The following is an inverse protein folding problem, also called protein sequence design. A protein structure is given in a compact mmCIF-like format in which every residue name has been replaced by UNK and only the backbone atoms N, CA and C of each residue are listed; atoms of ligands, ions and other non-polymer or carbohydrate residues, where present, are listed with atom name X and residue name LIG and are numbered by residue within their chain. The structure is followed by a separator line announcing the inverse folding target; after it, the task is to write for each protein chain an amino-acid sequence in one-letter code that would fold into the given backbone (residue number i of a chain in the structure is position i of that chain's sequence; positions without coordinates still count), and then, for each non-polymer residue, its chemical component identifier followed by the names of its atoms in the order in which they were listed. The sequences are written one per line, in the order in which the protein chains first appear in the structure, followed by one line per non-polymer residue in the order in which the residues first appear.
data_IF_997474472026
#
_entry.id   IF_997474472026
#
_cell.length_a   1.000
_cell.length_b   1.000
_cell.length_c   1.000
_cell.angle_alpha   90.00
_cell.angle_beta   90.00
_cell.angle_gamma   90.00
#
_symmetry.space_group_name_H-M   'P 1'
#
loop_
_entity.id
_entity.type
_entity.pdbx_description
1 polymer ?
#
# COMPACT_ATOMS: atom_id res chain seq x y z
N UNK A 1 0.56 -22.63 -7.25
CA UNK A 1 1.79 -21.72 -7.60
C UNK A 1 2.48 -21.76 -8.67
N UNK A 2 2.03 -20.61 -9.51
CA UNK A 2 2.90 -20.66 -10.49
C UNK A 2 4.36 -19.82 -10.79
N UNK A 3 5.22 -20.69 -11.55
CA UNK A 3 6.59 -19.99 -11.86
C UNK A 3 6.40 -19.27 -13.13
N UNK A 4 6.93 -18.25 -12.67
CA UNK A 4 7.25 -17.10 -13.57
C UNK A 4 8.49 -17.11 -15.05
N UNK A 5 7.94 -17.42 -16.29
CA UNK A 5 8.52 -17.98 -17.72
C UNK A 5 8.95 -16.85 -18.24
N UNK A 6 8.60 -15.58 -18.07
CA UNK A 6 8.83 -14.12 -18.59
C UNK A 6 8.18 -13.91 -19.47
N UNK A 7 8.42 -13.36 -20.69
CA UNK A 7 7.44 -13.04 -21.36
C UNK A 7 6.49 -14.60 -22.34
N UNK A 8 4.71 -14.24 -22.04
CA UNK A 8 4.14 -15.65 -23.00
C UNK A 8 3.98 -14.76 -24.53
N UNK A 9 3.72 -15.63 -25.07
CA UNK A 9 3.30 -15.30 -26.77
C UNK A 9 2.17 -14.49 -26.51
N UNK A 10 1.25 -14.40 -25.69
CA UNK A 10 -0.42 -14.01 -25.50
C UNK A 10 -0.50 -13.03 -24.79
N UNK A 11 -1.06 -11.95 -25.85
CA UNK A 11 -1.68 -10.16 -25.22
C UNK A 11 -3.01 -10.38 -24.51
N UNK A 12 -2.44 -10.50 -22.96
CA UNK A 12 -3.24 -10.54 -22.13
C UNK A 12 -3.61 -8.65 -21.27
N UNK A 13 -4.83 -8.79 -21.77
CA UNK A 13 -4.69 -7.00 -21.23
C UNK A 13 -4.71 -6.65 -20.12
N UNK A 14 -4.72 -7.87 -19.14
CA UNK A 14 -4.73 -6.92 -17.43
C UNK A 14 -2.79 -6.61 -16.72
N UNK A 15 -2.58 -6.17 -16.39
CA UNK A 15 -0.84 -6.11 -15.93
C UNK A 15 -0.44 -7.23 -14.90
N UNK A 16 0.78 -7.45 -15.16
CA UNK A 16 1.08 -9.27 -14.65
C UNK A 16 0.84 -9.09 -13.21
N UNK A 17 1.19 -7.88 -11.96
CA UNK A 17 0.91 -7.61 -10.98
C UNK A 17 -0.16 -8.12 -10.30
N UNK A 18 -1.21 -7.62 -10.88
CA UNK A 18 -2.62 -7.49 -10.90
C UNK A 18 -3.30 -9.48 -11.13
N UNK A 19 -2.32 -10.12 -12.45
CA UNK A 19 -3.04 -11.28 -12.60
C UNK A 19 -2.11 -12.27 -11.52
N UNK A 20 -1.25 -11.94 -11.04
CA UNK A 20 -0.74 -12.60 -10.13
C UNK A 20 -1.47 -12.87 -8.47
N UNK A 21 -1.98 -11.34 -7.97
CA UNK A 21 -3.12 -11.19 -7.49
C UNK A 21 -4.28 -12.24 -7.82
N UNK A 22 -4.88 -12.29 -8.31
CA UNK A 22 -6.27 -12.43 -9.00
C UNK A 22 -5.58 -14.13 -8.64
N UNK A 23 -4.87 -14.44 -9.07
CA UNK A 23 -4.46 -16.08 -9.70
C UNK A 23 -4.28 -17.20 -7.96
N UNK A 24 -3.45 -16.29 -7.43
CA UNK A 24 -3.53 -16.78 -5.76
C UNK A 24 -4.65 -16.46 -5.17
N UNK A 25 -5.20 -15.18 -5.07
CA UNK A 25 -6.89 -15.15 -4.56
C UNK A 25 -7.90 -16.03 -5.18
N UNK A 26 -7.67 -17.05 -6.12
CA UNK A 26 -9.14 -17.74 -7.50
C UNK A 26 -9.21 -18.61 -5.86
N UNK A 27 -8.42 -19.50 -4.74
CA UNK A 27 -8.65 -20.38 -3.87
C UNK A 27 -9.11 -20.05 -2.56
N UNK A 28 -9.20 -18.64 -2.28
CA UNK A 28 -9.87 -18.14 -1.24
C UNK A 28 -11.57 -18.38 -0.94
N UNK A 29 -12.28 -19.18 -0.32
CA UNK A 29 -13.14 -19.10 -0.77
C UNK A 29 -14.07 -18.33 0.33
N UNK A 30 -13.60 -17.52 1.40
CA UNK A 30 -14.23 -16.71 2.16
C UNK A 30 -13.54 -15.16 2.22
N UNK A 31 -13.42 -14.26 0.79
CA UNK A 31 -12.69 -13.28 1.16
C UNK A 31 -13.03 -12.23 1.99
N UNK A 32 -13.76 -11.89 2.58
CA UNK A 32 -14.31 -11.26 3.87
C UNK A 32 -13.49 -11.70 5.22
N UNK A 33 -13.27 -13.00 5.56
CA UNK A 33 -12.47 -13.67 6.45
C UNK A 33 -11.06 -13.44 6.37
N UNK A 34 -10.44 -12.80 5.29
CA UNK A 34 -9.20 -12.55 5.14
C UNK A 34 -8.84 -11.23 5.01
N UNK A 35 -7.57 -10.89 5.74
CA UNK A 35 -6.82 -9.71 5.05
C UNK A 35 -5.22 -9.77 5.03
N UNK A 36 -5.44 -8.96 3.11
CA UNK A 36 -4.39 -9.82 2.22
C UNK A 36 -3.28 -8.32 2.34
N UNK A 37 -2.24 -8.75 2.17
CA UNK A 37 -1.04 -7.87 2.17
C UNK A 37 -0.20 -8.05 0.95
N UNK A 38 0.24 -7.54 0.48
CA UNK A 38 1.09 -7.60 -1.26
C UNK A 38 1.82 -5.95 -1.07
N UNK A 39 3.00 -6.59 -1.68
CA UNK A 39 4.26 -5.59 -2.37
C UNK A 39 3.85 -4.43 -3.23
N UNK A 40 4.16 -3.23 -3.48
CA UNK A 40 4.42 -2.17 -4.23
C UNK A 40 4.24 -2.53 -5.71
N UNK A 41 4.83 -3.85 -6.04
CA UNK A 41 4.62 -4.12 -7.43
C UNK A 41 3.42 -4.78 -8.46
N UNK A 42 2.95 -5.58 -6.95
CA UNK A 42 1.54 -6.09 -7.13
C UNK A 42 0.40 -5.15 -7.19
N UNK A 43 0.94 -3.62 -6.65
CA UNK A 43 -0.50 -2.35 -6.78
C UNK A 43 -0.56 -2.27 -7.67
N UNK A 44 -1.69 -1.79 -7.64
CA UNK A 44 -2.65 -0.68 -8.26
C UNK A 44 -4.09 0.22 -7.52
N UNK A 45 -4.20 1.30 -7.90
CA UNK A 45 -5.23 2.18 -6.94
C UNK A 45 -6.73 1.11 -7.89
N UNK A 46 -6.29 0.74 -9.16
CA UNK A 46 -7.72 0.13 -10.19
C UNK A 46 -7.53 -1.17 -9.77
N UNK A 47 -6.58 -2.25 -8.81
CA UNK A 47 -6.74 -3.47 -8.28
C UNK A 47 -6.98 -3.46 -6.81
N UNK A 48 -7.17 -2.46 -6.15
CA UNK A 48 -7.74 -2.08 -4.77
C UNK A 48 -9.02 -2.02 -4.80
N UNK A 49 -9.42 -1.18 -5.68
CA UNK A 49 -11.09 -0.86 -5.66
C UNK A 49 -11.64 -2.00 -6.31
N UNK A 50 -11.26 -3.10 -7.47
CA UNK A 50 -11.29 -4.13 -7.62
C UNK A 50 -12.01 -5.40 -6.36
N UNK A 51 -10.76 -5.23 -5.79
CA UNK A 51 -10.53 -6.15 -4.99
C UNK A 51 -12.03 -5.83 -3.87
N UNK A 52 -12.06 -4.90 -3.33
CA UNK A 52 -13.23 -3.79 -2.89
C UNK A 52 -14.49 -4.58 -2.71
N UNK A 53 -14.51 -4.42 -4.37
CA UNK A 53 -15.68 -4.86 -5.42
C UNK A 53 -16.37 -6.61 -4.75
N UNK A 54 -15.06 -7.54 -4.73
CA UNK A 54 -15.41 -8.39 -4.45
C UNK A 54 -14.75 -9.10 -3.01
N UNK A 55 -15.31 -7.61 -2.12
CA UNK A 55 -14.98 -7.91 -0.58
C UNK A 55 -13.95 -8.54 -0.03
N UNK A 56 -12.88 -8.41 -0.47
CA UNK A 56 -11.63 -8.49 -0.21
C UNK A 56 -11.30 -7.48 0.80
N UNK A 57 -10.41 -7.76 1.83
CA UNK A 57 -9.58 -6.42 2.61
C UNK A 57 -8.10 -6.69 2.24
N UNK A 58 -8.11 -5.70 1.73
CA UNK A 58 -6.66 -5.65 0.71
C UNK A 58 -5.83 -4.28 1.22
N UNK A 59 -4.50 -4.59 1.81
CA UNK A 59 -3.75 -3.47 2.30
C UNK A 59 -2.29 -3.76 1.42
N UNK A 60 -1.51 -2.93 1.14
CA UNK A 60 -0.43 -2.63 0.02
C UNK A 60 0.47 -1.61 0.22
N UNK A 61 1.78 -1.41 -0.11
CA UNK A 61 2.23 -0.43 -0.82
C UNK A 61 2.10 -0.12 -1.81
N UNK A 62 2.13 1.61 -2.12
CA UNK A 62 1.84 1.11 -3.63
C UNK A 62 2.63 2.63 -4.36
N UNK A 63 3.23 2.43 -5.22
CA UNK A 63 4.39 3.30 -6.48
C UNK A 63 3.07 4.97 -6.45
N UNK A 64 4.16 5.57 -6.26
CA UNK A 64 3.47 7.09 -6.35
C UNK A 64 2.78 7.08 -7.75
N UNK A 65 3.30 7.07 -9.11
CA UNK A 65 2.49 6.50 -10.43
C UNK A 65 1.22 5.22 -10.71
N UNK A 66 1.05 4.78 -9.59
CA UNK A 66 -0.09 3.53 -9.37
C UNK A 66 -1.26 4.06 -8.28
N UNK A 67 -0.99 5.51 -7.97
CA UNK A 67 -1.92 5.91 -6.86
C UNK A 67 -3.48 6.28 -7.28
N UNK A 68 -3.53 6.09 -9.31
CA UNK A 68 -4.73 6.86 -9.47
C UNK A 68 -5.14 7.59 -9.48
N UNK A 69 -3.49 8.99 -9.76
CA UNK A 69 -3.96 10.58 -9.69
C UNK A 69 -4.32 11.26 -8.51
N UNK A 70 -4.03 10.56 -7.38
CA UNK A 70 -4.80 10.68 -6.04
C UNK A 70 -3.89 11.84 -5.27
N UNK A 71 -4.56 13.38 -5.21
CA UNK A 71 -3.47 14.41 -5.26
C UNK A 71 -3.05 14.51 -3.52
N UNK A 72 -1.79 13.53 -3.57
CA UNK A 72 -1.42 13.67 -2.45
C UNK A 72 0.11 14.28 -2.59
N UNK A 73 0.58 15.28 -1.38
CA UNK A 73 1.88 15.77 -1.00
C UNK A 73 3.00 15.18 -2.15
N UNK A 74 3.58 15.86 -2.82
CA UNK A 74 4.71 14.98 -3.76
C UNK A 74 5.42 14.38 -2.96
N UNK A 75 6.19 13.24 -3.25
CA UNK A 75 7.27 12.14 -2.93
C UNK A 75 8.26 13.35 -2.60
N UNK A 76 8.97 14.57 -3.31
CA UNK A 76 9.68 15.54 -2.47
C UNK A 76 10.05 16.24 -1.84
N UNK A 77 8.10 16.48 -1.54
CA UNK A 77 8.04 17.31 -0.21
C UNK A 77 7.85 16.34 1.19
N UNK A 78 7.15 14.91 1.09
CA UNK A 78 7.52 14.02 1.94
C UNK A 78 8.54 13.99 2.27
N UNK A 79 9.83 13.98 1.56
CA UNK A 79 10.91 13.80 2.64
C UNK A 79 11.53 14.33 3.43
N UNK A 80 10.87 15.81 3.61
CA UNK A 80 11.24 17.08 4.09
C UNK A 80 10.37 16.96 5.51
N UNK A 81 9.58 16.12 5.49
CA UNK A 81 8.22 16.15 6.50
C UNK A 81 9.39 15.34 7.42
N UNK A 82 8.63 15.78 8.84
CA UNK A 82 9.20 15.22 10.57
C UNK A 82 8.81 14.12 10.50
N UNK A 83 10.20 12.81 10.58
CA UNK A 83 9.46 11.64 10.70
C UNK A 83 8.00 11.48 12.25
N UNK A 84 7.14 10.10 11.11
CA UNK A 84 5.73 9.96 11.85
C UNK A 84 5.14 11.17 10.91
N UNK A 85 5.20 12.34 10.31
CA UNK A 85 4.33 12.95 9.87
C UNK A 85 3.73 12.35 8.39
N UNK A 86 2.38 13.10 8.02
CA UNK A 86 1.63 12.02 6.83
C UNK A 86 0.48 12.54 6.36
N UNK A 87 0.40 12.46 5.18
CA UNK A 87 -1.08 12.95 4.22
C UNK A 87 -1.72 11.80 3.35
N UNK A 88 -3.07 11.91 3.39
CA UNK A 88 -4.19 10.86 2.94
C UNK A 88 -4.86 11.48 2.38
N UNK A 89 -5.76 10.70 1.52
CA UNK A 89 -7.18 10.68 1.17
C UNK A 89 -7.66 9.71 1.01
N UNK A 90 -8.90 9.78 1.03
CA UNK A 90 -10.10 8.58 0.72
C UNK A 90 -11.00 8.57 0.37
N UNK A 91 -10.70 8.04 -1.52
CA UNK A 91 -11.44 8.19 -2.82
C UNK A 91 -12.28 7.12 -2.72
N UNK A 92 -13.86 7.25 -2.83
CA UNK A 92 -14.46 6.34 -2.81
C UNK A 92 -14.79 4.89 -1.80
N UNK A 93 -13.92 3.48 -2.23
CA UNK A 93 -13.33 2.42 -1.63
C UNK A 93 -11.87 2.14 -1.30
N UNK A 94 -10.98 3.40 -1.78
CA UNK A 94 -9.40 3.53 -1.74
C UNK A 94 -9.25 3.87 -0.62
N UNK A 95 -8.69 3.89 0.95
CA UNK A 95 -7.50 4.95 1.36
C UNK A 95 -6.43 4.50 0.67
N UNK A 96 -5.35 6.12 0.77
CA UNK A 96 -4.46 5.84 0.23
C UNK A 96 -3.53 7.12 1.09
N UNK A 97 -2.46 6.85 1.78
CA UNK A 97 -1.58 7.00 2.81
C UNK A 97 -0.66 7.71 2.39
N UNK A 98 0.21 8.38 2.17
CA UNK A 98 1.85 8.89 2.40
C UNK A 98 2.40 9.45 3.69
N UNK A 99 3.29 8.39 4.16
CA UNK A 99 3.89 8.68 5.37
C UNK A 99 5.52 8.86 5.49
N UNK A 100 5.80 9.26 6.32
CA UNK A 100 7.76 9.29 6.43
C UNK A 100 7.52 9.13 7.98
N UNK A 101 8.55 7.83 7.60
CA UNK A 101 8.90 7.06 8.54
C UNK A 101 10.74 7.06 8.07
N UNK A 102 11.86 6.84 8.13
CA UNK A 102 13.32 6.54 7.76
C UNK A 102 13.17 6.85 6.24
N UNK A 103 12.32 6.31 5.75
CA UNK A 103 11.90 6.84 4.07
C UNK A 103 10.22 7.39 4.36
N UNK A 104 10.18 7.40 2.80
CA UNK A 104 8.90 7.97 2.61
C UNK A 104 8.16 6.87 1.87
N UNK A 105 6.90 6.27 2.71
CA UNK A 105 6.10 5.12 2.31
C UNK A 105 4.85 5.54 1.42
N UNK A 106 4.45 4.76 0.64
CA UNK A 106 2.72 5.56 0.48
C UNK A 106 2.26 4.10 0.30
N UNK A 107 1.07 4.00 1.13
CA UNK A 107 0.02 2.51 1.39
C UNK A 107 -1.40 2.96 0.91
N UNK A 108 -1.43 1.68 0.81
CA UNK A 108 -3.42 1.96 -0.44
C UNK A 108 -3.85 1.03 0.88
N UNK A 109 -4.81 0.92 1.31
CA UNK A 109 -5.96 0.11 1.70
C UNK A 109 -7.32 0.38 1.35
N UNK A 110 -8.61 -0.92 0.99
CA UNK A 110 -9.92 -0.82 0.95
C UNK A 110 -10.69 -1.01 2.27
N UNK A 111 -9.79 -0.87 3.40
CA UNK A 111 -10.76 -1.36 4.50
C UNK A 111 -10.07 -0.82 5.80
N UNK A 112 -9.44 -0.33 5.64
CA UNK A 112 -8.57 0.25 7.31
C UNK A 112 -7.98 1.57 6.92
N UNK A 113 -8.18 2.44 7.72
CA UNK A 113 -7.15 3.94 7.51
C UNK A 113 -6.35 4.20 8.42
N UNK A 114 -5.88 5.03 8.96
CA UNK A 114 -4.72 5.36 9.47
C UNK A 114 -4.86 5.26 10.95
N UNK A 115 -6.03 5.02 11.17
CA UNK A 115 -6.80 5.00 12.71
C UNK A 115 -6.27 3.86 13.05
N UNK A 116 -6.20 3.36 14.77
CA UNK A 116 -5.70 4.15 15.62
C UNK A 116 -4.02 4.91 14.87
N UNK A 117 -3.87 5.84 15.02
CA UNK A 117 -2.07 6.31 15.39
C UNK A 117 -1.31 6.05 16.39
N UNK A 118 -0.88 5.34 16.18
CA UNK A 118 -0.15 4.97 18.01
C UNK A 118 1.16 5.58 18.00
N UNK A 119 2.18 5.37 19.32
CA UNK A 119 2.89 6.20 19.10
C UNK A 119 4.30 5.17 19.61
N UNK A 120 4.99 5.05 19.02
CA UNK A 120 5.97 4.45 18.96
C UNK A 120 7.40 4.46 18.93
N UNK A 121 8.51 3.90 19.80
CA UNK A 121 9.99 4.50 20.15
C UNK A 121 10.66 3.47 19.05
N UNK A 122 11.25 4.77 18.37
CA UNK A 122 12.33 4.45 16.87
C UNK A 122 13.55 4.34 17.17
N UNK A 123 14.50 3.89 16.62
CA UNK A 123 15.99 4.60 16.40
C UNK A 123 15.94 5.78 15.48
N UNK A 124 16.62 6.78 15.62
CA UNK A 124 16.81 8.06 14.95
C UNK A 124 18.48 7.67 14.21
N UNK A 125 18.39 7.15 13.06
CA UNK A 125 19.79 7.12 12.04
C UNK A 125 20.49 8.68 12.63
N UNK A 126 19.67 9.47 12.15
CA UNK A 126 20.34 11.35 11.96
C UNK A 126 20.91 11.52 13.15
N UNK A 127 20.70 11.43 14.76
CA UNK A 127 20.66 11.82 15.73
C UNK A 127 21.60 10.33 16.11
N UNK A 128 21.95 9.03 15.73
CA UNK A 128 22.73 8.25 15.73
C UNK A 128 22.83 7.01 17.17
N UNK A 129 21.63 7.76 18.15
CA UNK A 129 21.97 7.03 19.45
C UNK A 129 20.78 7.16 20.63
N UNK A 130 19.34 8.34 19.75
CA UNK A 130 17.86 8.44 20.72
C UNK A 130 17.30 8.02 20.08
N UNK A 131 16.10 6.86 21.10
CA UNK A 131 14.67 6.60 20.82
C UNK A 131 13.93 7.87 20.52
N UNK A 132 13.38 8.44 19.44
CA UNK A 132 12.38 9.43 19.02
C UNK A 132 10.69 8.70 19.53
N UNK A 133 10.21 9.18 20.12
CA UNK A 133 8.77 8.81 19.95
C UNK A 133 8.38 9.61 18.55
N UNK A 134 7.57 8.25 17.21
CA UNK A 134 7.10 9.06 16.66
C UNK A 134 5.74 7.87 16.31
N UNK A 135 4.83 8.89 15.64
CA UNK A 135 3.72 8.47 14.84
C UNK A 135 3.62 7.43 13.90
N UNK A 136 3.02 6.49 14.38
CA UNK A 136 3.12 4.92 13.93
C UNK A 136 1.66 4.85 12.87
N UNK A 137 0.95 4.42 11.81
CA UNK A 137 0.27 4.23 11.01
C UNK A 137 0.50 2.91 10.75
N UNK A 138 -0.42 1.79 10.88
CA UNK A 138 -0.41 0.21 10.77
C UNK A 138 1.32 -0.27 11.44
#
# INVERSE_FOLDING_TARGET
MRIYCGKKPETENSPLGSRVVWELLSSVKNPDKHEIFFDNFFSSHKLLTELSEKNFKATSTIRDNRTGRCPLKSPKEAKKWQRGNFDYRSEGQVYICRWKDSAVVTISSNYVTHEPVTQTKRFCRAQKRKLIFVNQIL
#
